data_IF_982322800552
#
_entry.id   IF_982322800552
#
_cell.length_a   1.000
_cell.length_b   1.000
_cell.length_c   1.000
_cell.angle_alpha   90.00
_cell.angle_beta   90.00
_cell.angle_gamma   90.00
#
_symmetry.space_group_name_H-M   'P 1'
#
loop_
_entity.id
_entity.type
_entity.pdbx_description
1 polymer ?
#
# COMPACT_ATOMS: atom_id res chain seq x y z
N UNK A 1 4.49 -20.13 -6.85
CA UNK A 1 2.98 -21.33 -5.99
C UNK A 1 2.38 -20.44 -5.72
N UNK A 2 2.52 -18.86 -5.10
CA UNK A 2 1.67 -18.22 -4.86
C UNK A 2 1.23 -17.32 -6.11
N UNK A 3 1.39 -17.44 -6.78
CA UNK A 3 0.12 -16.55 -8.35
C UNK A 3 -0.70 -18.05 -8.54
N UNK A 4 -0.25 -18.87 -8.44
CA UNK A 4 -0.98 -20.02 -9.02
C UNK A 4 -2.67 -20.28 -8.08
N UNK A 5 -2.12 -19.93 -6.61
CA UNK A 5 -3.02 -20.22 -5.06
C UNK A 5 -4.08 -18.61 -5.75
N UNK A 6 -3.44 -18.34 -6.22
CA UNK A 6 -3.91 -16.42 -6.27
C UNK A 6 -5.16 -16.53 -7.14
N UNK A 7 -4.43 -16.91 -8.41
CA UNK A 7 -5.50 -16.87 -9.54
C UNK A 7 -6.75 -17.65 -9.34
N UNK A 8 -6.57 -19.02 -8.44
CA UNK A 8 -7.61 -20.01 -8.35
C UNK A 8 -8.46 -19.43 -7.68
N UNK A 9 -7.98 -18.87 -6.86
CA UNK A 9 -9.28 -17.71 -5.77
C UNK A 9 -9.98 -16.50 -6.79
N UNK A 10 -9.34 -16.09 -7.23
CA UNK A 10 -10.02 -15.35 -8.37
C UNK A 10 -10.65 -15.86 -9.29
N UNK A 11 -10.58 -16.71 -9.95
CA UNK A 11 -11.28 -17.67 -10.81
C UNK A 11 -12.53 -18.45 -10.02
N UNK A 12 -12.23 -18.54 -8.59
CA UNK A 12 -13.46 -19.18 -7.91
C UNK A 12 -14.84 -17.60 -7.77
N UNK A 13 -14.13 -16.54 -7.57
CA UNK A 13 -14.94 -15.56 -7.36
C UNK A 13 -15.77 -15.20 -8.28
N UNK A 14 -14.61 -15.12 -9.86
CA UNK A 14 -15.59 -14.75 -11.12
C UNK A 14 -16.54 -15.89 -11.62
N UNK A 15 -16.20 -17.09 -11.10
CA UNK A 15 -17.22 -18.15 -11.03
C UNK A 15 -18.89 -18.20 -10.45
N UNK A 16 -18.51 -17.53 -9.25
CA UNK A 16 -19.45 -17.11 -8.03
C UNK A 16 -20.58 -16.36 -8.59
N UNK A 17 -19.73 -15.20 -9.22
CA UNK A 17 -20.63 -14.05 -10.03
C UNK A 17 -21.00 -13.88 -11.26
N UNK A 18 -20.79 -15.64 -12.07
CA UNK A 18 -21.34 -15.98 -13.24
C UNK A 18 -20.77 -15.12 -14.43
N UNK A 19 -18.84 -14.88 -14.40
CA UNK A 19 -18.79 -14.09 -15.17
C UNK A 19 -17.27 -14.80 -16.22
N UNK A 20 -18.03 -14.73 -17.35
CA UNK A 20 -17.07 -15.14 -18.31
C UNK A 20 -15.94 -14.60 -18.29
N UNK A 21 -15.65 -13.58 -18.64
CA UNK A 21 -14.13 -12.96 -18.64
C UNK A 21 -14.25 -11.82 -18.09
N UNK A 22 -13.24 -11.15 -17.92
CA UNK A 22 -12.67 -10.06 -16.54
C UNK A 22 -11.49 -9.21 -17.16
N UNK A 23 -11.49 -7.72 -17.21
CA UNK A 23 -10.73 -7.07 -17.62
C UNK A 23 -10.53 -6.11 -16.49
N UNK A 24 -9.30 -6.06 -16.09
CA UNK A 24 -8.33 -5.24 -15.62
C UNK A 24 -7.43 -4.16 -15.42
N UNK A 25 -7.57 -3.17 -15.04
CA UNK A 25 -6.56 -1.58 -15.49
C UNK A 25 -5.77 -1.72 -14.51
N UNK A 26 -6.62 -1.85 -12.83
CA UNK A 26 -5.23 -1.19 -12.27
C UNK A 26 -4.06 -1.85 -11.77
N UNK A 27 -3.22 -1.50 -11.54
CA UNK A 27 -1.83 -1.68 -11.76
C UNK A 27 -1.04 -2.97 -10.80
N UNK A 28 -1.74 -2.33 -9.42
CA UNK A 28 -1.59 -3.42 -7.98
C UNK A 28 -2.67 -4.69 -8.50
N UNK A 29 -3.67 -4.66 -8.97
CA UNK A 29 -4.71 -5.66 -9.74
C UNK A 29 -3.81 -6.52 -10.25
N UNK A 30 -3.03 -6.01 -12.01
CA UNK A 30 -2.49 -6.63 -12.57
C UNK A 30 -1.49 -7.32 -11.83
N UNK A 31 -0.71 -6.43 -10.95
CA UNK A 31 0.81 -7.43 -10.24
C UNK A 31 0.23 -8.52 -9.43
N UNK A 32 -1.21 -8.30 -8.48
CA UNK A 32 -1.89 -9.28 -7.94
C UNK A 32 -1.66 -10.61 -8.64
N UNK A 33 -2.48 -10.68 -9.74
CA UNK A 33 -2.78 -11.53 -10.42
C UNK A 33 -1.43 -12.20 -11.22
N UNK A 34 -0.71 -11.01 -11.81
CA UNK A 34 0.20 -12.07 -12.29
C UNK A 34 1.94 -11.47 -11.87
N UNK A 35 2.30 -11.08 -11.22
CA UNK A 35 3.52 -10.55 -11.13
C UNK A 35 3.80 -9.40 -11.94
N UNK A 36 3.52 -8.82 -12.74
CA UNK A 36 3.73 -7.54 -13.36
C UNK A 36 3.38 -6.19 -12.97
N UNK A 37 4.00 -5.52 -12.75
CA UNK A 37 3.48 -3.56 -11.69
C UNK A 37 3.72 -3.14 -13.21
N UNK A 38 3.18 -2.47 -13.54
CA UNK A 38 3.35 -1.55 -14.64
C UNK A 38 2.18 -0.88 -15.73
N UNK A 39 2.24 0.07 -16.77
CA UNK A 39 1.23 0.24 -17.53
C UNK A 39 0.58 -0.79 -18.45
N UNK A 40 -0.49 -0.80 -18.52
CA UNK A 40 -1.60 -2.03 -19.42
C UNK A 40 -2.69 -2.42 -18.99
N UNK A 41 -3.45 -3.30 -19.68
CA UNK A 41 -4.91 -3.91 -19.12
C UNK A 41 -4.66 -5.30 -19.26
N UNK A 42 -5.16 -6.23 -18.06
CA UNK A 42 -5.13 -7.69 -18.35
C UNK A 42 -6.70 -8.41 -18.58
N UNK A 43 -6.89 -9.00 -19.61
CA UNK A 43 -7.85 -9.52 -19.87
C UNK A 43 -7.82 -10.99 -19.16
N UNK A 44 -8.10 -11.97 -18.67
CA UNK A 44 -8.72 -13.44 -17.92
C UNK A 44 -9.94 -13.76 -19.00
N UNK A 45 -9.56 -14.69 -19.60
CA UNK A 45 -10.88 -15.62 -19.86
C UNK A 45 -10.74 -16.64 -19.28
N UNK A 46 -12.14 -16.90 -18.58
CA UNK A 46 -12.40 -17.75 -17.78
C UNK A 46 -12.64 -19.22 -18.16
N UNK A 47 -13.23 -19.39 -19.56
CA UNK A 47 -14.08 -20.04 -20.38
C UNK A 47 -12.24 -21.21 -21.14
N UNK A 48 -11.05 -20.68 -21.66
CA UNK A 48 -10.05 -20.98 -21.86
C UNK A 48 -8.85 -21.05 -21.10
N UNK A 49 -9.22 -20.51 -19.62
CA UNK A 49 -8.41 -20.51 -18.71
C UNK A 49 -6.95 -19.49 -19.05
N UNK A 50 -7.29 -18.62 -20.27
CA UNK A 50 -5.91 -17.82 -20.25
C UNK A 50 -6.04 -16.27 -19.92
N UNK A 51 -4.75 -15.80 -19.98
CA UNK A 51 -4.32 -14.53 -19.13
C UNK A 51 -3.55 -13.83 -20.51
N UNK A 52 -4.59 -12.33 -20.94
CA UNK A 52 -3.52 -11.91 -22.12
C UNK A 52 -3.40 -10.39 -21.35
N UNK A 53 -2.26 -10.33 -21.16
CA UNK A 53 -1.87 -8.96 -21.01
C UNK A 53 -1.00 -7.95 -22.10
N UNK A 54 -2.48 -6.84 -22.22
CA UNK A 54 -1.79 -5.93 -23.13
C UNK A 54 -1.18 -4.53 -22.51
N UNK A 55 0.03 -4.35 -23.40
CA UNK A 55 0.82 -3.51 -22.85
C UNK A 55 1.43 -2.41 -24.04
N UNK A 56 1.42 -1.30 -23.28
CA UNK A 56 2.38 -0.43 -24.13
C UNK A 56 3.54 -0.83 -24.98
N UNK A 57 3.83 -0.40 -26.29
CA UNK A 57 5.20 -1.38 -27.01
C UNK A 57 6.47 -0.75 -26.12
N UNK A 58 6.52 0.07 -25.11
CA UNK A 58 7.87 0.43 -24.18
C UNK A 58 7.79 -0.34 -22.98
N UNK A 59 6.59 -1.10 -22.57
CA UNK A 59 6.18 -2.16 -21.23
C UNK A 59 6.76 -3.44 -22.11
N UNK A 60 6.70 -4.33 -23.34
CA UNK A 60 6.75 -5.25 -23.56
C UNK A 60 7.78 -6.24 -23.13
N UNK A 61 9.02 -5.82 -23.58
CA UNK A 61 10.11 -7.04 -22.70
C UNK A 61 9.98 -6.97 -21.39
N UNK A 62 9.57 -5.99 -21.06
CA UNK A 62 10.05 -6.12 -19.31
C UNK A 62 8.32 -6.73 -18.74
N UNK A 63 7.28 -6.54 -19.39
CA UNK A 63 6.34 -7.80 -18.80
C UNK A 63 6.76 -9.13 -19.27
N UNK A 64 7.18 -9.21 -20.28
CA UNK A 64 7.42 -10.69 -20.42
C UNK A 64 8.63 -11.06 -19.37
N UNK A 65 9.51 -10.41 -19.35
CA UNK A 65 10.64 -10.86 -18.18
C UNK A 65 9.53 -10.94 -16.45
N UNK A 66 8.84 -10.16 -16.13
CA UNK A 66 8.65 -10.02 -14.68
C UNK A 66 7.26 -10.50 -14.96
N UNK A 67 6.72 -11.31 -15.80
CA UNK A 67 5.22 -12.08 -15.46
C UNK A 67 5.65 -13.43 -14.89
N UNK A 68 4.60 -13.71 -13.26
CA UNK A 68 5.54 -15.02 -12.70
C UNK A 68 4.13 -16.12 -13.05
N UNK A 69 3.43 -15.82 -14.10
CA UNK A 69 2.19 -16.63 -14.63
C UNK A 69 2.66 -17.23 -16.13
N UNK A 70 2.17 -18.23 -16.91
CA UNK A 70 1.41 -18.22 -18.25
C UNK A 70 0.60 -17.41 -18.30
N UNK A 71 1.04 -16.56 -18.80
CA UNK A 71 0.38 -14.92 -19.89
C UNK A 71 0.81 -15.11 -21.13
N UNK A 72 -0.38 -14.60 -22.03
CA UNK A 72 0.54 -14.24 -23.69
C UNK A 72 0.50 -12.87 -23.44
N UNK A 73 1.40 -12.05 -23.56
CA UNK A 73 2.20 -10.27 -24.03
C UNK A 73 1.51 -10.01 -25.03
N UNK A 74 0.73 -8.61 -25.38
CA UNK A 74 0.15 -8.43 -26.45
C UNK A 74 0.65 -7.15 -26.26
N UNK A 75 1.48 -6.39 -27.43
CA UNK A 75 2.33 -4.94 -27.51
C UNK A 75 0.65 -4.37 -28.51
N UNK A 76 -0.12 -3.43 -27.79
CA UNK A 76 -1.10 -2.79 -28.23
C UNK A 76 -0.95 -1.10 -28.63
N UNK A 77 -0.93 -0.78 -29.98
CA UNK A 77 -0.96 0.54 -30.45
C UNK A 77 -1.84 0.81 -31.88
N UNK A 78 -2.13 2.18 -32.22
CA UNK A 78 -2.08 2.18 -33.48
C UNK A 78 -0.80 2.66 -34.25
N UNK A 79 0.21 2.91 -33.41
CA UNK A 79 1.21 3.26 -33.80
C UNK A 79 2.24 2.03 -34.04
N UNK A 80 1.97 0.74 -34.01
CA UNK A 80 2.65 -0.63 -33.93
C UNK A 80 2.60 -1.00 -35.29
N UNK A 81 1.96 -0.09 -36.48
CA UNK A 81 2.08 -0.66 -37.70
C UNK A 81 3.54 -0.15 -38.29
N UNK A 82 3.69 0.81 -37.61
CA UNK A 82 5.21 1.04 -37.92
C UNK A 82 6.55 1.08 -36.94
N UNK A 83 6.29 -0.48 -36.23
CA UNK A 83 6.82 -1.16 -35.21
C UNK A 83 7.61 -2.11 -36.10
N UNK A 84 9.28 -2.84 -36.29
CA UNK A 84 9.16 -4.04 -36.69
C UNK A 84 8.91 -4.68 -35.75
N UNK A 85 8.10 -6.14 -36.93
CA UNK A 85 7.28 -7.21 -36.05
C UNK A 85 8.13 -8.61 -35.82
N UNK A 86 9.44 -8.38 -36.27
CA UNK A 86 10.57 -8.96 -35.96
C UNK A 86 10.66 -8.51 -34.42
N UNK A 87 10.31 -7.83 -33.69
CA UNK A 87 10.79 -7.52 -32.28
C UNK A 87 9.75 -7.47 -31.31
N UNK A 88 8.38 -7.72 -31.82
CA UNK A 88 7.37 -8.03 -31.02
C UNK A 88 6.72 -9.55 -31.50
N UNK A 89 6.66 -10.50 -30.29
CA UNK A 89 5.81 -11.64 -31.19
C UNK A 89 4.69 -11.82 -30.84
N UNK A 90 3.76 -10.92 -30.09
CA UNK A 90 2.38 -10.35 -30.18
C UNK A 90 1.91 -9.20 -30.50
N UNK A 91 1.28 -8.87 -31.31
CA UNK A 91 0.62 -7.55 -31.84
C UNK A 91 -0.79 -7.17 -31.66
N UNK A 92 -1.34 -6.12 -31.23
CA UNK A 92 -2.57 -5.67 -31.27
C UNK A 92 -2.66 -4.50 -31.87
N UNK A 93 -3.01 -3.59 -33.69
CA UNK A 93 -3.27 -2.90 -34.29
C UNK A 93 -4.45 -1.98 -33.34
N UNK A 94 -5.28 -2.53 -32.58
CA UNK A 94 -6.48 -1.57 -32.26
C UNK A 94 -6.41 -0.97 -31.08
N UNK A 95 -6.85 0.10 -30.95
CA UNK A 95 -6.71 1.13 -29.53
C UNK A 95 -7.68 0.49 -28.47
N UNK A 96 -7.52 0.94 -27.24
CA UNK A 96 -8.10 0.20 -26.20
C UNK A 96 -9.71 0.17 -26.37
N UNK A 97 -10.55 1.27 -26.95
CA UNK A 97 -11.75 1.02 -26.95
C UNK A 97 -12.50 0.08 -28.17
N UNK A 98 -11.64 -0.32 -29.01
CA UNK A 98 -11.78 -1.57 -30.32
C UNK A 98 -11.67 -2.70 -29.66
N UNK A 99 -10.23 -3.26 -28.62
CA UNK A 99 -10.65 -4.22 -27.88
C UNK A 99 -11.08 -4.15 -26.51
N UNK A 100 -11.84 -3.68 -25.67
CA UNK A 100 -12.30 -3.57 -25.18
C UNK A 100 -14.37 -3.58 -25.33
N UNK A 101 -14.35 -3.26 -26.57
CA UNK A 101 -15.59 -3.57 -27.21
C UNK A 101 -16.12 -5.03 -27.82
N UNK A 102 -14.61 -5.48 -28.22
CA UNK A 102 -14.73 -7.01 -28.74
C UNK A 102 -14.64 -7.80 -27.30
N UNK A 103 -14.54 -7.56 -26.61
CA UNK A 103 -14.83 -8.19 -24.91
C UNK A 103 -15.72 -8.54 -24.64
N UNK A 104 -16.65 -7.31 -24.93
CA UNK A 104 -18.07 -6.60 -24.27
C UNK A 104 -19.23 -7.45 -25.08
N UNK A 105 -18.62 -7.37 -26.65
CA UNK A 105 -19.52 -8.32 -27.47
C UNK A 105 -19.79 -9.81 -27.29
N UNK A 106 -18.25 -10.27 -27.42
CA UNK A 106 -17.81 -11.87 -27.43
C UNK A 106 -18.39 -12.33 -25.71
N UNK A 107 -18.87 -11.86 -25.15
CA UNK A 107 -19.33 -12.29 -23.62
C UNK A 107 -20.72 -11.57 -23.19
N UNK A 108 -21.56 -12.50 -22.42
CA UNK A 108 -22.96 -11.95 -22.31
C UNK A 108 -22.88 -11.20 -20.86
N UNK A 109 -21.50 -11.65 -19.93
CA UNK A 109 -21.02 -10.82 -18.52
C UNK A 109 -19.55 -10.87 -18.81
N UNK A 110 -19.24 -9.73 -18.12
CA UNK A 110 -17.49 -9.07 -18.06
C UNK A 110 -17.64 -8.42 -16.92
N UNK A 111 -16.32 -9.26 -16.12
CA UNK A 111 -16.17 -8.16 -14.76
C UNK A 111 -15.34 -7.10 -15.25
N UNK A 112 -15.15 -5.96 -14.58
CA UNK A 112 -14.06 -5.05 -14.57
C UNK A 112 -13.98 -4.20 -13.36
N UNK A 113 -12.75 -4.00 -12.96
CA UNK A 113 -12.25 -3.44 -11.80
C UNK A 113 -12.86 -1.83 -12.13
N UNK A 114 -13.82 -1.32 -12.29
CA UNK A 114 -14.51 0.17 -12.70
C UNK A 114 -13.80 1.19 -12.12
N UNK A 115 -13.46 1.48 -10.81
CA UNK A 115 -12.88 1.92 -9.85
C UNK A 115 -10.66 2.81 -10.76
N UNK A 116 -11.03 1.77 -11.73
CA UNK A 116 -9.60 1.68 -12.26
C UNK A 116 -9.79 2.05 -13.80
N UNK A 117 -10.70 1.91 -14.21
CA UNK A 117 -11.09 2.18 -15.55
C UNK A 117 -10.90 3.39 -16.11
N UNK A 118 -10.34 3.62 -17.45
CA UNK A 118 -10.63 5.29 -17.58
C UNK A 118 -11.83 5.65 -18.20
N UNK A 119 -12.13 6.54 -17.69
CA UNK A 119 -13.67 7.37 -17.25
C UNK A 119 -14.26 7.46 -19.44
N UNK A 120 -13.23 7.86 -20.09
CA UNK A 120 -13.53 7.89 -21.07
C UNK A 120 -13.79 6.90 -21.99
N UNK A 121 -12.94 6.17 -21.63
CA UNK A 121 -13.23 4.21 -22.04
C UNK A 121 -14.41 3.99 -21.84
N UNK A 122 -15.29 3.85 -20.47
CA UNK A 122 -16.18 3.59 -20.12
C UNK A 122 -17.56 4.14 -20.57
N UNK A 123 -17.46 5.71 -20.68
CA UNK A 123 -18.55 6.13 -21.87
C UNK A 123 -18.52 5.77 -23.23
N UNK A 124 -17.66 6.11 -23.81
CA UNK A 124 -17.80 5.54 -25.18
C UNK A 124 -17.77 4.06 -25.45
N UNK A 125 -17.86 3.01 -24.56
CA UNK A 125 -17.98 1.69 -24.98
C UNK A 125 -19.13 0.95 -23.79
N UNK A 126 -19.85 1.51 -23.27
CA UNK A 126 -20.25 1.26 -22.45
C UNK A 126 -22.01 2.04 -22.84
N UNK A 127 -21.57 3.22 -22.64
CA UNK A 127 -22.62 4.38 -22.88
C UNK A 127 -23.26 4.18 -24.48
N UNK A 128 -22.19 3.55 -25.42
CA UNK A 128 -23.12 3.93 -26.85
C UNK A 128 -23.67 2.43 -27.54
N UNK A 129 -23.66 1.76 -26.79
CA UNK A 129 -23.83 0.55 -27.08
C UNK A 129 -24.77 -0.22 -26.51
N UNK A 130 -25.71 0.53 -25.25
CA UNK A 130 -26.61 -0.31 -23.97
C UNK A 130 -25.40 -1.84 -23.62
N UNK A 131 -24.14 -1.46 -23.74
CA UNK A 131 -23.57 -2.45 -22.86
C UNK A 131 -23.24 -2.87 -20.94
N UNK A 132 -23.55 -1.71 -20.67
CA UNK A 132 -23.94 -1.56 -19.21
C UNK A 132 -24.21 -2.64 -18.63
N UNK A 133 -25.55 -3.11 -18.75
CA UNK A 133 -26.05 -4.57 -17.77
C UNK A 133 -25.07 -5.75 -18.53
N UNK A 134 -23.97 -5.32 -19.12
CA UNK A 134 -23.30 -6.97 -19.11
C UNK A 134 -22.21 -6.69 -17.83
N UNK A 135 -22.17 -5.46 -18.19
CA UNK A 135 -20.23 -5.04 -16.99
C UNK A 135 -20.91 -5.18 -15.65
N UNK A 136 -20.18 -5.66 -15.17
CA UNK A 136 -20.01 -6.16 -13.17
C UNK A 136 -18.79 -5.52 -12.57
N UNK A 137 -18.99 -4.30 -12.03
CA UNK A 137 -18.15 -3.93 -10.99
C UNK A 137 -17.39 -4.91 -10.12
N UNK A 138 -16.46 -5.52 -10.38
CA UNK A 138 -15.54 -6.07 -9.62
C UNK A 138 -13.95 -5.72 -8.32
N UNK A 139 -14.21 -4.27 -8.53
CA UNK A 139 -13.57 -3.62 -8.11
C UNK A 139 -13.35 -4.23 -6.28
N UNK A 140 -14.11 -4.42 -5.82
CA UNK A 140 -14.60 -4.90 -4.40
C UNK A 140 -14.15 -6.42 -4.58
N UNK A 141 -14.44 -6.99 -5.05
CA UNK A 141 -14.13 -8.34 -4.64
C UNK A 141 -12.55 -8.52 -4.75
N UNK A 142 -12.13 -7.49 -5.83
CA UNK A 142 -10.25 -7.63 -6.05
C UNK A 142 -9.73 -7.00 -5.03
N UNK A 143 -10.03 -6.18 -4.34
CA UNK A 143 -10.25 -5.92 -2.95
C UNK A 143 -9.95 -6.57 -1.73
N UNK A 144 -11.10 -7.00 -1.99
CA UNK A 144 -11.22 -7.90 -0.74
C UNK A 144 -10.17 -9.71 -1.07
N UNK A 145 -10.13 -10.19 -2.09
CA UNK A 145 -8.97 -10.56 -2.44
C UNK A 145 -7.46 -10.83 -1.93
N UNK A 146 -7.46 -9.21 -1.83
CA UNK A 146 -5.96 -8.53 -2.00
C UNK A 146 -5.77 -7.86 -0.37
N UNK A 147 -6.64 -8.32 0.58
CA UNK A 147 -7.05 -7.87 2.17
C UNK A 147 -6.46 -8.91 2.83
N UNK A 148 -6.77 -10.29 2.41
CA UNK A 148 -6.78 -11.55 3.18
C UNK A 148 -5.04 -12.20 2.29
N UNK A 149 -4.23 -12.14 3.00
CA UNK A 149 -2.67 -12.08 2.56
C UNK A 149 -2.16 -14.06 2.69
N UNK A 150 -1.13 -14.58 1.67
CA UNK A 150 -1.15 -15.68 1.87
C UNK A 150 0.07 -15.93 2.41
N UNK A 151 0.76 -16.80 3.27
CA UNK A 151 1.77 -17.16 3.80
C UNK A 151 2.63 -16.47 3.09
N UNK A 152 2.79 -16.23 1.73
CA UNK A 152 4.12 -16.09 1.14
C UNK A 152 4.24 -14.25 0.88
N UNK A 153 2.64 -14.07 0.66
CA UNK A 153 2.61 -12.31 0.69
C UNK A 153 3.29 -11.91 2.10
N UNK A 154 2.68 -12.69 3.74
CA UNK A 154 2.99 -12.12 4.33
C UNK A 154 4.33 -12.00 5.01
N UNK A 155 5.35 -12.95 4.47
CA UNK A 155 6.81 -13.66 4.35
C UNK A 155 7.81 -12.22 3.31
N UNK A 156 6.91 -11.59 2.48
CA UNK A 156 7.22 -10.14 1.58
C UNK A 156 7.10 -9.62 2.22
N UNK A 157 5.99 -8.90 3.06
CA UNK A 157 5.60 -7.64 3.75
C UNK A 157 6.42 -7.93 5.18
N UNK A 158 7.18 -9.45 5.67
CA UNK A 158 7.53 -8.83 7.27
C UNK A 158 9.35 -8.88 6.72
N UNK A 159 9.71 -9.11 4.88
CA UNK A 159 10.92 -8.62 4.74
C UNK A 159 10.80 -7.42 4.54
N UNK A 160 10.00 -6.95 3.51
CA UNK A 160 9.97 -5.48 3.74
C UNK A 160 10.19 -4.31 5.03
N UNK A 161 9.15 -5.15 5.69
CA UNK A 161 9.55 -4.40 7.55
C UNK A 161 10.70 -4.37 7.97
N UNK A 162 11.04 -5.71 7.77
CA UNK A 162 13.11 -5.73 8.53
C UNK A 162 13.84 -4.68 8.07
N UNK A 163 13.74 -4.86 6.51
CA UNK A 163 14.64 -4.26 6.33
C UNK A 163 14.65 -2.42 6.14
N UNK A 164 12.76 -2.05 6.34
CA UNK A 164 13.08 -0.97 6.46
C UNK A 164 13.25 -0.31 7.88
N UNK A 165 13.14 -1.09 8.90
CA UNK A 165 13.75 -1.05 10.38
C UNK A 165 15.22 -1.46 10.52
N UNK A 166 15.87 -2.05 10.14
CA UNK A 166 17.24 -1.98 9.93
C UNK A 166 18.09 -0.36 9.49
N UNK A 167 16.74 0.06 8.49
CA UNK A 167 17.38 1.34 8.06
C UNK A 167 17.07 2.69 8.54
N UNK A 168 16.11 2.56 9.37
CA UNK A 168 15.91 3.39 10.51
C UNK A 168 16.75 3.58 11.64
N UNK A 169 17.49 2.25 12.26
CA UNK A 169 18.05 1.47 13.24
C UNK A 169 19.41 2.61 12.77
N UNK A 170 19.77 2.39 11.74
CA UNK A 170 21.21 2.76 11.26
C UNK A 170 21.10 4.34 11.50
N UNK A 171 20.04 5.19 10.02
CA UNK A 171 19.51 6.57 10.80
C UNK A 171 19.70 6.93 11.90
N UNK A 172 19.06 6.34 13.03
CA UNK A 172 19.18 7.35 14.25
C UNK A 172 20.27 7.19 15.19
N UNK A 173 21.30 6.13 14.23
CA UNK A 173 22.56 5.61 15.48
C UNK A 173 23.53 6.83 15.01
N UNK A 174 23.19 7.30 13.28
CA UNK A 174 24.03 8.34 12.99
C UNK A 174 23.43 9.42 13.14
N UNK A 175 22.10 9.89 13.75
CA UNK A 175 21.70 10.97 13.99
C UNK A 175 22.28 11.20 15.40
N UNK A 176 22.16 10.33 16.39
CA UNK A 176 22.74 10.90 17.53
C UNK A 176 24.23 11.14 17.64
N UNK A 177 25.03 10.50 16.38
CA UNK A 177 26.46 10.64 16.79
C UNK A 177 26.54 11.93 15.87
N UNK A 178 26.50 12.58 14.74
CA UNK A 178 26.12 13.44 14.54
C UNK A 178 25.35 14.81 15.49
N UNK A 179 24.40 14.20 16.22
CA UNK A 179 24.15 15.32 17.06
C UNK A 179 25.04 16.01 18.50
N UNK A 180 25.82 14.97 18.86
CA UNK A 180 26.87 14.70 20.10
C UNK A 180 28.26 15.50 19.14
N UNK A 181 28.50 15.15 17.83
CA UNK A 181 29.48 16.34 17.34
C UNK A 181 28.51 17.78 17.03
N UNK A 182 27.51 17.93 17.17
CA UNK A 182 27.32 19.30 17.36
C UNK A 182 26.89 19.77 15.53
N UNK A 183 26.81 18.64 14.54
CA UNK A 183 26.77 19.06 13.42
C UNK A 183 25.38 19.91 12.87
N UNK A 184 25.78 20.64 12.04
CA UNK A 184 24.40 20.97 10.96
C UNK A 184 24.04 20.25 10.15
N UNK A 185 22.91 19.51 10.68
CA UNK A 185 21.78 18.61 10.19
C UNK A 185 20.36 19.12 9.98
N UNK A 186 19.95 19.21 8.63
CA UNK A 186 19.17 19.48 7.59
C UNK A 186 17.64 18.35 7.55
N UNK A 187 16.72 18.20 7.73
CA UNK A 187 15.33 17.23 7.11
C UNK A 187 15.95 16.82 5.73
N UNK A 188 16.62 17.75 4.64
CA UNK A 188 17.02 17.13 3.64
C UNK A 188 17.73 16.64 3.56
N UNK A 189 19.10 16.33 4.14
CA UNK A 189 20.25 15.41 4.29
C UNK A 189 19.51 14.15 4.91
N UNK A 190 18.65 14.02 6.11
CA UNK A 190 18.27 13.26 7.18
C UNK A 190 17.51 12.47 5.46
N UNK A 191 16.37 12.63 5.25
CA UNK A 191 15.93 12.47 4.20
C UNK A 191 16.49 11.71 3.09
N UNK A 192 17.60 12.56 2.54
CA UNK A 192 18.37 11.69 1.37
C UNK A 192 19.37 10.29 2.00
N UNK A 193 19.77 10.30 3.08
CA UNK A 193 20.21 9.38 4.24
C UNK A 193 19.52 8.20 4.32
N UNK A 194 18.25 8.64 4.78
CA UNK A 194 17.00 7.32 5.00
C UNK A 194 17.01 6.76 3.61
N UNK A 195 16.69 7.52 2.34
CA UNK A 195 16.29 6.82 1.16
C UNK A 195 17.86 6.22 0.82
N UNK A 196 18.99 6.20 0.90
CA UNK A 196 20.26 5.34 0.78
C UNK A 196 20.17 4.58 1.42
N UNK A 197 20.01 4.68 2.73
CA UNK A 197 19.88 3.29 3.86
C UNK A 197 19.18 1.87 3.46
N UNK A 198 17.46 3.00 2.80
CA UNK A 198 16.84 1.92 2.00
C UNK A 198 17.27 1.03 1.15
N UNK A 199 17.60 1.45 0.16
CA UNK A 199 17.85 1.00 -0.78
C UNK A 199 19.65 -0.11 -0.85
N UNK A 200 20.05 0.50 0.59
CA UNK A 200 21.02 -0.63 0.69
C UNK A 200 20.84 -1.43 1.36
N UNK A 201 19.99 -1.62 1.99
CA UNK A 201 19.08 -2.95 2.41
C UNK A 201 18.58 -3.75 1.67
N UNK A 202 18.30 -3.24 0.52
CA UNK A 202 17.85 -3.95 -0.47
C UNK A 202 16.37 -3.99 -0.69
N UNK A 203 15.81 -3.18 -0.12
CA UNK A 203 14.08 -2.61 -1.15
C UNK A 203 14.43 -2.29 -2.38
N UNK A 204 13.36 -2.27 -3.17
CA UNK A 204 13.18 -2.56 -4.56
C UNK A 204 13.11 -0.73 -4.98
N UNK A 205 11.83 -0.36 -3.94
CA UNK A 205 11.44 1.15 -4.33
C UNK A 205 10.96 1.67 -2.74
N UNK A 206 10.83 2.64 -2.78
CA UNK A 206 10.03 3.45 -1.96
C UNK A 206 7.93 3.07 -1.95
N UNK A 207 7.99 2.63 -0.86
CA UNK A 207 6.21 2.62 -0.44
C UNK A 207 5.71 3.74 -1.00
N UNK A 208 6.20 5.06 -0.68
CA UNK A 208 6.01 6.49 -0.27
C UNK A 208 6.76 7.49 -0.17
N UNK A 209 6.85 8.75 -0.76
CA UNK A 209 8.04 9.18 -0.34
C UNK A 209 7.82 9.47 1.29
N UNK A 210 9.19 9.58 2.05
CA UNK A 210 9.16 9.10 3.26
C UNK A 210 8.74 10.82 4.00
N UNK A 211 8.30 10.77 5.22
CA UNK A 211 8.19 11.65 5.78
C UNK A 211 9.35 12.13 6.83
N UNK A 212 9.87 13.30 6.87
CA UNK A 212 11.28 13.74 7.71
C UNK A 212 10.58 14.56 8.69
N UNK A 213 9.58 14.77 9.57
CA UNK A 213 9.51 15.72 10.12
C UNK A 213 10.09 16.66 11.21
N UNK A 214 10.73 17.62 11.97
CA UNK A 214 10.58 17.93 13.39
C UNK A 214 10.19 19.12 13.98
N UNK A 215 9.97 19.56 15.34
CA UNK A 215 9.67 21.06 15.58
C UNK A 215 8.12 20.95 14.89
N UNK A 216 7.77 22.02 14.45
CA UNK A 216 6.23 22.52 14.19
C UNK A 216 5.93 21.49 13.42
N UNK A 217 6.86 21.39 12.03
CA UNK A 217 6.65 20.27 10.78
C UNK A 217 5.88 18.79 11.82
N UNK A 218 6.26 18.41 13.00
CA UNK A 218 5.37 16.93 13.08
C UNK A 218 3.74 17.24 13.46
N UNK A 219 3.37 18.68 13.68
CA UNK A 219 1.97 19.08 13.67
C UNK A 219 0.92 18.64 12.57
N UNK A 220 1.62 18.12 11.10
CA UNK A 220 0.81 17.70 10.28
C UNK A 220 1.01 16.08 9.95
N UNK A 221 0.11 15.42 9.91
CA UNK A 221 0.22 14.19 9.56
C UNK A 221 0.81 13.96 8.08
N UNK A 222 0.56 14.87 6.92
CA UNK A 222 1.46 15.16 6.07
C UNK A 222 2.29 16.74 6.02
N UNK A 223 3.43 16.66 5.93
CA UNK A 223 4.02 18.23 6.41
C UNK A 223 4.25 18.23 4.75
N UNK A 224 4.98 19.62 4.70
CA UNK A 224 5.53 20.19 3.97
C UNK A 224 6.83 20.38 3.76
N UNK A 225 7.54 19.51 2.51
CA UNK A 225 9.06 19.22 2.46
C UNK A 225 9.39 20.49 2.60
N UNK A 226 10.63 20.33 3.62
CA UNK A 226 11.62 22.11 3.85
C UNK A 226 12.33 21.33 4.18
N UNK A 227 13.68 20.82 2.76
CA UNK A 227 14.65 20.17 2.83
C UNK A 227 15.83 20.69 3.97
N UNK A 228 15.67 22.27 3.60
CA UNK A 228 16.79 23.00 4.21
C UNK A 228 16.62 23.38 5.80
N UNK A 229 15.50 23.14 6.65
CA UNK A 229 15.30 22.91 8.37
C UNK A 229 16.27 22.36 8.64
N UNK A 230 16.52 23.21 9.46
CA UNK A 230 17.63 22.52 10.51
C UNK A 230 17.01 21.44 11.61
N UNK A 231 17.51 20.61 11.93
CA UNK A 231 16.96 19.62 13.16
C UNK A 231 17.44 20.13 14.62
N UNK A 232 18.20 21.59 14.59
CA UNK A 232 18.71 22.33 15.87
C UNK A 232 17.55 22.88 16.46
N UNK A 233 17.36 22.69 18.06
CA UNK A 233 16.19 23.24 18.38
C UNK A 233 14.54 22.68 18.89
N UNK A 234 15.21 21.28 17.51
CA UNK A 234 13.76 20.48 17.94
C UNK A 234 13.97 19.51 18.89
N UNK A 235 12.76 19.31 19.60
CA UNK A 235 12.27 18.04 21.07
C UNK A 235 12.32 16.79 20.15
N UNK A 236 11.81 16.71 18.88
CA UNK A 236 11.58 15.20 18.80
C UNK A 236 11.70 15.31 17.09
N UNK A 237 12.36 14.40 16.27
CA UNK A 237 11.73 13.64 15.00
C UNK A 237 10.60 13.02 14.86
N UNK A 238 10.05 13.03 13.87
CA UNK A 238 8.95 12.16 13.25
C UNK A 238 9.55 11.19 11.74
N UNK A 239 9.78 10.13 11.60
CA UNK A 239 10.11 9.38 10.42
C UNK A 239 9.30 8.21 10.38
N UNK A 240 8.88 9.07 8.96
CA UNK A 240 8.06 7.66 8.96
C UNK A 240 7.94 7.25 7.00
N UNK A 241 8.23 5.93 6.92
CA UNK A 241 8.67 5.41 6.07
C UNK A 241 8.20 4.36 5.71
N UNK A 242 8.36 3.75 4.25
CA UNK A 242 8.10 2.47 3.93
C UNK A 242 8.81 2.30 2.77
N UNK A 243 9.04 0.65 2.62
CA UNK A 243 9.81 0.11 1.18
C UNK A 243 8.94 -0.93 0.61
N UNK A 244 9.33 -1.25 -0.32
CA UNK A 244 8.89 -2.59 -1.20
C UNK A 244 9.67 -3.63 -1.25
N UNK A 245 9.48 -5.13 -1.36
CA UNK A 245 10.15 -6.03 -1.31
C UNK A 245 9.49 -7.25 -2.07
N UNK A 246 9.88 -7.65 -3.45
CA UNK A 246 8.75 -8.39 -4.28
C UNK A 246 7.45 -7.87 -4.35
N UNK A 247 7.28 -6.62 -4.77
CA UNK A 247 6.02 -5.57 -4.87
C UNK A 247 4.84 -5.54 -3.72
N UNK A 248 5.59 -6.09 -2.60
CA UNK A 248 4.60 -5.81 -1.44
C UNK A 248 5.15 -4.89 -0.97
N UNK A 249 4.80 -3.57 -0.15
CA UNK A 249 4.82 -2.44 0.88
C UNK A 249 5.03 -2.53 2.19
N UNK A 250 5.64 -1.88 2.96
CA UNK A 250 5.50 -1.91 4.15
C UNK A 250 5.43 -0.43 4.47
N UNK A 251 4.80 -0.45 5.59
CA UNK A 251 4.80 1.24 6.41
C UNK A 251 5.27 1.39 7.68
N UNK A 252 6.41 2.26 8.54
CA UNK A 252 6.77 2.26 10.00
C UNK A 252 7.01 3.94 10.11
N UNK A 253 6.33 4.03 11.19
CA UNK A 253 6.10 5.13 12.18
C UNK A 253 7.12 5.01 12.93
N UNK A 254 8.24 5.76 13.34
CA UNK A 254 8.94 6.17 14.54
C UNK A 254 9.08 8.07 15.23
N UNK A 255 8.63 8.35 16.04
CA UNK A 255 9.26 9.16 17.07
C UNK A 255 10.13 9.16 17.48
N UNK A 256 11.21 9.53 17.66
CA UNK A 256 12.69 9.87 18.00
C UNK A 256 12.60 11.09 19.10
N UNK A 257 13.15 10.77 20.14
CA UNK A 257 13.03 12.02 21.38
C UNK A 257 14.85 12.59 21.22
N UNK A 258 14.70 13.58 20.88
CA UNK A 258 16.24 13.74 20.99
C UNK A 258 16.39 14.77 22.36
N UNK A 259 17.75 14.71 23.06
CA UNK A 259 17.91 14.31 24.06
C UNK A 259 17.80 16.32 24.67
N UNK A 260 16.96 16.91 24.09
CA UNK A 260 16.89 18.29 24.99
C UNK A 260 15.59 18.48 25.15
N UNK A 261 14.59 18.07 25.45
CA UNK A 261 13.13 17.76 25.82
C UNK A 261 12.12 16.76 25.89
N UNK A 262 12.49 15.77 26.74
CA UNK A 262 12.32 14.68 26.95
C UNK A 262 10.76 14.78 27.71
N UNK A 263 10.35 15.82 28.13
CA UNK A 263 9.46 16.15 28.92
C UNK A 263 8.18 16.36 28.52
N UNK A 264 8.40 17.25 27.36
CA UNK A 264 6.95 17.33 26.36
C UNK A 264 6.94 16.53 25.81
N UNK A 265 7.36 15.71 24.98
CA UNK A 265 7.06 15.05 24.23
C UNK A 265 6.89 13.19 25.00
N UNK A 266 7.40 12.90 26.18
CA UNK A 266 7.43 11.48 26.75
C UNK A 266 5.73 11.25 26.88
N UNK A 267 4.68 12.33 27.78
CA UNK A 267 3.76 11.56 28.23
C UNK A 267 2.81 11.72 27.06
N UNK A 268 3.16 12.17 25.75
CA UNK A 268 1.92 12.11 24.61
C UNK A 268 2.48 10.59 24.04
N UNK A 269 4.31 10.55 23.57
CA UNK A 269 4.45 8.95 23.78
C UNK A 269 4.01 7.68 24.36
N UNK A 270 3.86 8.17 25.96
CA UNK A 270 3.47 6.97 27.04
C UNK A 270 1.80 6.65 26.26
N UNK A 271 0.68 7.59 26.18
CA UNK A 271 -0.37 7.70 25.95
C UNK A 271 -0.64 7.20 24.29
N UNK A 272 0.40 7.19 23.39
CA UNK A 272 -0.19 6.68 22.33
C UNK A 272 0.48 5.20 21.84
N UNK A 273 1.43 5.18 23.26
CA UNK A 273 1.94 3.20 23.37
C UNK A 273 0.71 2.24 24.08
N UNK A 274 -0.05 3.02 24.71
CA UNK A 274 -1.20 2.79 25.62
C UNK A 274 -2.25 2.92 24.26
N UNK A 275 -2.42 3.19 23.80
CA UNK A 275 -3.57 3.52 22.98
C UNK A 275 -3.03 2.14 21.38
N UNK A 276 -2.02 2.02 21.41
CA UNK A 276 -1.43 1.27 20.40
C UNK A 276 -1.82 -0.37 21.09
N UNK A 277 -1.30 -0.49 22.51
CA UNK A 277 -1.54 -1.97 22.98
C UNK A 277 -2.99 -2.15 23.44
N UNK A 278 -3.97 -1.23 23.55
CA UNK A 278 -5.17 -1.35 23.89
C UNK A 278 -5.89 -2.07 22.74
N UNK A 279 -5.63 -0.80 21.31
CA UNK A 279 -6.08 -1.50 19.86
C UNK A 279 -5.47 -3.04 19.44
N UNK A 280 -4.39 -3.22 19.78
CA UNK A 280 -3.68 -4.27 19.58
C UNK A 280 -3.88 -5.54 20.18
N UNK A 281 -4.90 -5.67 21.25
CA UNK A 281 -5.36 -6.53 22.27
C UNK A 281 -6.88 -6.32 21.54
N UNK A 282 -7.37 -5.79 20.79
CA UNK A 282 -8.84 -6.17 20.12
C UNK A 282 -8.82 -6.61 19.02
N UNK A 283 -7.55 -6.93 18.35
CA UNK A 283 -7.10 -7.47 16.95
C UNK A 283 -7.84 -8.93 17.12
N UNK A 284 -8.56 -9.55 16.19
CA UNK A 284 -8.70 -10.65 16.26
C UNK A 284 -9.55 -10.64 15.06
N UNK A 285 -9.61 -12.17 14.26
CA UNK A 285 -10.60 -12.42 13.22
C UNK A 285 -12.31 -12.20 13.72
N UNK A 286 -13.24 -11.81 12.85
CA UNK A 286 -14.55 -11.41 13.67
C UNK A 286 -15.08 -9.97 14.20
N UNK A 287 -13.66 -9.33 14.52
CA UNK A 287 -13.93 -8.03 14.97
C UNK A 287 -14.21 -6.73 13.95
N UNK A 288 -15.17 -6.05 14.39
CA UNK A 288 -14.73 -4.68 13.15
C UNK A 288 -13.53 -4.04 13.21
N UNK A 289 -13.50 -3.52 12.17
CA UNK A 289 -12.31 -2.25 12.00
C UNK A 289 -12.72 -1.25 12.72
N UNK A 290 -13.46 -0.76 12.61
CA UNK A 290 -14.29 0.26 13.58
C UNK A 290 -14.63 0.24 15.21
N UNK A 291 -14.50 -1.19 15.58
CA UNK A 291 -14.50 -1.39 17.02
C UNK A 291 -13.24 -1.35 17.60
N UNK A 292 -11.96 -1.63 16.80
CA UNK A 292 -10.23 -1.64 16.95
C UNK A 292 -9.62 0.00 17.03
N UNK A 293 -10.65 0.61 15.90
CA UNK A 293 -9.93 2.80 15.98
C UNK A 293 -10.67 2.87 17.56
N UNK A 294 -12.02 2.27 17.55
CA UNK A 294 -12.42 2.88 19.29
C UNK A 294 -11.90 2.77 19.87
N UNK A 295 -11.08 1.68 20.27
CA UNK A 295 -10.60 1.22 21.65
C UNK A 295 -8.80 2.16 21.50
N UNK A 296 -7.77 2.55 20.55
CA UNK A 296 -7.34 3.24 20.32
C UNK A 296 -7.98 4.73 21.10
N UNK A 297 -8.88 5.31 19.87
CA UNK A 297 -9.80 6.56 20.59
C UNK A 297 -10.24 6.71 22.07
N UNK A 298 -10.36 5.57 22.64
CA UNK A 298 -10.75 5.60 24.18
C UNK A 298 -9.69 5.59 25.00
N UNK A 299 -8.97 5.19 24.67
CA UNK A 299 -7.28 5.36 25.74
C UNK A 299 -7.18 6.64 25.07
N UNK A 300 -6.55 7.20 24.04
CA UNK A 300 -6.38 8.62 24.09
C UNK A 300 -7.16 9.85 24.65
N UNK A 301 -9.03 9.38 24.45
CA UNK A 301 -9.72 10.16 25.60
C UNK A 301 -9.38 10.36 26.77
N UNK A 302 -8.99 9.34 27.73
CA UNK A 302 -8.61 8.83 28.88
C UNK A 302 -7.20 10.37 29.21
N UNK A 303 -6.59 10.00 28.28
CA UNK A 303 -5.13 11.25 28.55
C UNK A 303 -5.66 12.51 27.42
N UNK A 304 -7.03 12.43 27.49
CA UNK A 304 -6.91 14.35 26.81
C UNK A 304 -6.60 14.25 25.79
N UNK A 305 -6.50 13.60 24.69
CA UNK A 305 -5.85 13.52 23.40
C UNK A 305 -6.80 13.32 22.51
N UNK A 306 -7.92 12.69 22.70
CA UNK A 306 -8.98 12.44 21.57
C UNK A 306 -9.22 13.49 20.06
N UNK A 307 -9.55 14.74 21.09
CA UNK A 307 -9.45 15.40 19.74
C UNK A 307 -8.11 16.08 19.12
N UNK A 308 -7.23 15.67 19.23
CA UNK A 308 -6.40 15.83 18.43
C UNK A 308 -5.70 14.22 17.44
N UNK A 309 -6.39 13.05 16.90
CA UNK A 309 -6.26 12.16 16.65
C UNK A 309 -7.25 12.00 15.65
N UNK A 310 -6.81 12.79 14.45
CA UNK A 310 -7.82 13.19 13.28
C UNK A 310 -8.07 12.38 11.96
N UNK A 311 -7.33 11.06 11.83
CA UNK A 311 -7.18 10.47 10.74
C UNK A 311 -7.63 8.69 11.39
N UNK A 312 -8.20 7.92 10.86
CA UNK A 312 -8.51 6.32 11.39
C UNK A 312 -6.96 5.69 11.81
N UNK A 313 -7.13 4.63 12.67
CA UNK A 313 -6.25 3.97 13.10
C UNK A 313 -4.96 3.21 12.26
N UNK A 314 -5.22 3.36 11.17
CA UNK A 314 -4.72 2.16 10.33
C UNK A 314 -5.56 1.71 9.14
N UNK A 315 -4.13 1.25 8.49
CA UNK A 315 -4.91 0.65 6.99
C UNK A 315 -4.06 -0.74 6.78
N UNK A 316 -5.47 -1.38 5.75
CA UNK A 316 -4.18 -2.42 5.15
C UNK A 316 -2.89 -2.03 4.42
N UNK A 317 -2.34 -2.73 4.52
CA UNK A 317 -0.81 -2.72 3.59
C UNK A 317 -0.80 -4.37 2.72
N UNK A 318 -0.16 -4.03 1.88
CA UNK A 318 -0.22 -4.76 0.65
C UNK A 318 0.40 -4.76 -0.25
N UNK A 319 0.87 -4.84 -2.27
CA UNK A 319 1.35 -4.28 -3.14
C UNK A 319 0.85 -2.30 -2.93
N UNK A 320 0.22 -2.06 -2.70
CA UNK A 320 -0.22 -0.65 -2.36
C UNK A 320 -0.25 -0.59 -0.71
N UNK A 321 0.69 0.65 -0.65
CA UNK A 321 0.76 1.10 0.66
C UNK A 321 -0.44 0.92 1.92
N UNK A 322 -1.08 1.29 1.04
CA UNK A 322 -2.66 1.96 1.23
C UNK A 322 -3.86 1.06 0.82
N UNK A 323 -4.22 -0.45 1.89
CA UNK A 323 -5.12 -0.95 1.39
C UNK A 323 -6.28 -1.13 2.17
N UNK A 324 -7.49 -1.99 1.60
CA UNK A 324 -8.34 -2.15 2.57
C UNK A 324 -8.05 -3.47 3.58
N UNK A 325 -8.31 -3.35 4.92
CA UNK A 325 -9.34 -2.83 4.88
C UNK A 325 -8.86 -1.70 6.05
N UNK A 326 -9.75 -0.40 6.77
CA UNK A 326 -9.44 0.53 7.04
C UNK A 326 -9.54 0.44 8.77
N UNK A 327 -8.72 0.60 9.30
CA UNK A 327 -9.25 0.99 10.73
C UNK A 327 -10.14 2.14 11.21
N UNK A 328 -11.11 2.69 10.79
CA UNK A 328 -11.38 3.67 11.37
C UNK A 328 -13.08 3.75 12.06
N UNK A 329 -13.23 5.07 12.60
CA UNK A 329 -14.66 4.88 12.93
C UNK A 329 -16.16 4.79 11.89
N UNK A 330 -15.57 5.21 10.74
CA UNK A 330 -16.44 4.83 10.06
C UNK A 330 -16.72 3.06 9.22
N UNK A 331 -15.91 2.76 9.38
CA UNK A 331 -15.15 1.12 8.90
C UNK A 331 -16.37 0.26 9.22
N UNK A 332 -16.68 -0.34 7.86
CA UNK A 332 -17.88 -1.65 8.17
C UNK A 332 -17.19 -2.50 7.81
N UNK A 333 -15.81 -3.00 7.88
CA UNK A 333 -14.92 -4.08 7.39
C UNK A 333 -15.11 -4.61 8.33
N UNK A 334 -14.88 -6.65 8.51
CA UNK A 334 -14.80 -7.42 9.46
C UNK A 334 -13.25 -7.80 9.33
N UNK A 335 -12.38 -8.06 10.11
CA UNK A 335 -11.34 -8.06 10.18
C UNK A 335 -11.07 -10.09 9.91
N UNK A 336 -10.30 -10.32 9.18
CA UNK A 336 -9.68 -11.97 8.94
C UNK A 336 -8.85 -12.45 9.07
N UNK A 337 -8.62 -13.69 9.61
CA UNK A 337 -7.07 -14.18 9.52
C UNK A 337 -6.76 -14.14 8.29
N UNK A 338 -5.48 -13.34 8.36
CA UNK A 338 -4.54 -13.15 7.17
C UNK A 338 -4.73 -11.91 6.51
N UNK A 339 -5.14 -10.81 7.45
CA UNK A 339 -5.04 -9.81 6.62
C UNK A 339 -4.15 -9.16 7.32
N UNK A 340 -3.18 -8.15 7.19
CA UNK A 340 -2.24 -7.51 7.12
C UNK A 340 -2.28 -6.12 7.35
N UNK A 341 -1.68 -5.35 8.55
CA UNK A 341 -2.36 -4.10 8.95
C UNK A 341 -1.49 -3.06 9.52
N UNK A 342 -1.58 -1.69 9.34
CA UNK A 342 -0.52 -0.82 10.27
C UNK A 342 -1.74 -0.45 11.48
N UNK A 343 -1.40 -0.31 12.21
CA UNK A 343 -1.65 0.44 13.96
C UNK A 343 -0.93 1.81 14.13
N UNK A 344 -1.68 2.76 13.77
CA UNK A 344 -0.98 4.14 13.87
C UNK A 344 -1.49 5.36 14.60
N UNK A 345 -1.51 5.17 16.06
CA UNK A 345 -1.84 6.00 16.99
C UNK A 345 -1.34 7.27 16.51
N UNK A 346 -1.73 8.78 16.87
CA UNK A 346 -1.04 10.29 16.25
C UNK A 346 -2.33 11.16 17.33
N UNK A 347 -1.42 11.72 17.51
CA UNK A 347 -1.83 13.25 17.80
C UNK A 347 -1.19 14.81 17.34
N UNK A 348 -1.62 15.40 17.22
CA UNK A 348 -1.39 16.62 16.45
C UNK A 348 -2.02 17.67 16.77
N UNK A 349 -0.67 19.12 17.48
CA UNK A 349 -1.53 20.10 18.01
C UNK A 349 -1.11 21.50 16.91
N UNK A 350 -2.22 21.89 15.93
CA UNK A 350 -1.95 22.65 15.21
C UNK A 350 -0.98 23.56 16.02
N UNK A 351 0.31 24.14 14.88
CA UNK A 351 1.24 25.55 15.25
C UNK A 351 2.15 25.04 15.90
N UNK A 352 2.28 24.09 16.75
CA UNK A 352 2.95 23.33 17.80
C UNK A 352 4.08 22.20 17.48
N UNK A 353 3.16 21.25 17.91
CA UNK A 353 4.08 20.05 17.47
C UNK A 353 3.18 18.75 17.12
N UNK A 354 3.40 17.19 16.81
CA UNK A 354 2.52 16.24 16.99
C UNK A 354 3.50 14.90 17.21
N UNK A 355 3.15 13.25 17.29
CA UNK A 355 4.18 12.56 17.43
C UNK A 355 2.94 11.26 16.47
N UNK A 356 3.73 10.43 15.97
CA UNK A 356 2.92 9.19 15.41
C UNK A 356 4.06 7.94 15.60
N UNK A 357 3.37 7.16 16.13
CA UNK A 357 4.24 5.31 16.32
C UNK A 357 3.21 4.67 15.23
N UNK A 358 3.97 3.58 14.79
CA UNK A 358 3.39 2.86 14.02
C UNK A 358 4.03 1.86 13.60
N UNK A 359 3.51 -0.08 13.78
CA UNK A 359 3.69 -1.08 13.69
C UNK A 359 2.87 -1.80 12.43
N UNK A 360 3.18 -3.14 11.24
CA UNK A 360 2.75 -3.38 11.23
C UNK A 360 2.44 -5.17 11.52
N UNK A 361 1.06 -5.12 11.41
CA UNK A 361 0.33 -6.12 12.16
C UNK A 361 -0.35 -7.17 11.39
N UNK A 362 -0.03 -8.20 11.38
CA UNK A 362 -0.79 -9.75 10.75
C UNK A 362 -1.94 -9.81 11.82
N UNK A 363 -3.50 -9.94 11.47
CA UNK A 363 -4.49 -10.54 11.56
C UNK A 363 -4.78 -12.07 11.94
N UNK A 364 -4.72 -12.59 13.16
CA UNK A 364 -4.40 -14.35 13.57
C UNK A 364 -6.03 -14.59 14.04
N UNK A 365 -6.18 -15.73 14.13
CA UNK A 365 -7.75 -15.86 14.18
C UNK A 365 -8.21 -15.57 16.13
N UNK A 366 -7.07 -15.70 16.94
CA UNK A 366 -6.87 -15.16 18.27
C UNK A 366 -6.60 -14.23 18.64
N UNK A 367 -6.30 -13.37 18.01
CA UNK A 367 -5.14 -11.86 18.04
C UNK A 367 -4.73 -11.54 16.86
N UNK A 368 -3.64 -11.09 17.09
CA UNK A 368 -2.38 -10.13 16.40
C UNK A 368 -1.15 -10.65 16.52
N UNK A 369 -0.59 -10.81 15.35
CA UNK A 369 1.24 -10.90 15.24
C UNK A 369 1.60 -9.50 14.85
N UNK A 370 2.69 -8.69 15.77
CA UNK A 370 3.32 -7.88 15.00
C UNK A 370 4.29 -8.06 14.14
N UNK A 371 4.78 -7.92 13.38
CA UNK A 371 5.53 -7.75 12.12
C UNK A 371 7.28 -7.50 12.69
N UNK A 372 7.20 -5.65 13.68
CA UNK A 372 8.04 -4.83 13.57
C UNK A 372 8.86 -5.52 14.75
N UNK A 373 10.26 -5.41 15.47
CA UNK A 373 10.93 -5.66 16.34
C UNK A 373 11.67 -5.05 16.54
N UNK A 374 11.57 -3.61 16.52
CA UNK A 374 12.08 -2.45 16.95
C UNK A 374 11.12 -2.04 17.94
N UNK A 375 11.39 -1.13 18.99
CA UNK A 375 10.79 -0.63 20.27
C UNK A 375 9.85 0.29 19.01
N UNK A 376 8.41 0.81 19.98
CA UNK A 376 7.73 1.92 18.84
C UNK A 376 8.25 3.52 18.89
N UNK A 377 8.99 3.96 20.11
CA UNK A 377 9.48 5.28 19.92
C UNK A 377 10.76 4.91 20.69
N UNK A 378 11.60 5.79 20.20
CA UNK A 378 13.40 6.32 20.49
C UNK A 378 13.41 7.27 21.76
#
# INVERSE_FOLDING_TARGET
VSCAHILKRFENELQSLRIRKAVIFGESNIAYLTGYKGSGFLVYDLDSSTITLYVPPLEFWRAQKQLKVSARVVAYSRLVKSLSKEQFSSVDERNLEEIAFGILDSSPRVGADLSYAPMELFLKVVGSANLSDKVVDITNTLRALRSVKTSHEMEYIKEATIRTERALKKLVEELESAIASKQNITLGSIKGELIKLLYLEGLESLAFDPIVAAGELTAYPHPPTIPERSLRDSAHIVLDVGGTFNLYSTDVTRTVVLAHNEREVRPLLEALISAYYEALDAIREGVSASEVDAKARKELERAGLKDYFVHGLGHGVGIDVHEAPVLSPLSSDELKAGMVLTLEPAVYFKGRYGARIENVVIVESNGARVLNTLELAW
#
